data_IF_812937074599
#
_entry.id   IF_812937074599
#
_cell.length_a   1.000
_cell.length_b   1.000
_cell.length_c   1.000
_cell.angle_alpha   90.00
_cell.angle_beta   90.00
_cell.angle_gamma   90.00
#
_symmetry.space_group_name_H-M   'P 1'
#
loop_
_entity.id
_entity.type
_entity.pdbx_description
1 polymer ?
#
# COMPACT_ATOMS: atom_id res chain seq x y z
N UNK A 1 0.84 -14.94 22.12
CA UNK A 1 1.32 -15.20 21.35
C UNK A 1 1.58 -16.54 20.98
N UNK A 2 1.01 -17.30 21.40
CA UNK A 2 0.87 -19.16 21.21
C UNK A 2 -0.31 -19.02 20.18
N UNK A 3 -1.49 -18.10 20.07
CA UNK A 3 -2.34 -18.34 19.37
C UNK A 3 -2.00 -18.02 17.80
N UNK A 4 -1.11 -17.43 17.68
CA UNK A 4 -0.93 -16.60 16.25
C UNK A 4 -0.53 -17.48 15.58
N UNK A 5 0.33 -18.80 16.11
CA UNK A 5 1.41 -19.94 15.28
C UNK A 5 0.34 -20.79 15.04
N UNK A 6 -0.83 -21.00 15.40
CA UNK A 6 -1.85 -21.96 15.26
C UNK A 6 -2.61 -22.06 13.70
N UNK A 7 -2.44 -20.96 12.98
CA UNK A 7 -3.08 -20.75 11.61
C UNK A 7 -2.04 -21.46 10.60
N UNK A 8 -1.43 -21.99 10.96
CA UNK A 8 -0.36 -22.61 9.75
C UNK A 8 -0.12 -24.16 10.77
N UNK A 9 0.05 -25.71 9.63
CA UNK A 9 0.22 -26.80 10.18
C UNK A 9 2.12 -26.65 10.69
N UNK A 10 2.51 -25.66 10.35
CA UNK A 10 4.11 -25.82 10.68
C UNK A 10 4.07 -25.32 12.20
N UNK A 11 3.29 -24.02 12.58
CA UNK A 11 2.97 -23.32 13.71
C UNK A 11 2.65 -24.81 14.60
N UNK A 12 1.80 -25.08 14.19
CA UNK A 12 1.31 -26.49 15.34
C UNK A 12 2.37 -27.12 16.01
N UNK A 13 3.12 -27.84 14.95
CA UNK A 13 4.35 -28.53 15.11
C UNK A 13 5.31 -27.89 16.17
N UNK A 14 5.82 -26.40 15.64
CA UNK A 14 6.48 -25.65 16.73
C UNK A 14 5.69 -25.26 17.90
N UNK A 15 4.50 -24.98 18.03
CA UNK A 15 3.83 -24.56 19.65
C UNK A 15 4.10 -26.50 19.97
N UNK A 16 4.15 -27.52 19.11
CA UNK A 16 4.13 -28.83 20.07
C UNK A 16 5.33 -28.99 19.97
N UNK A 17 6.57 -29.09 19.43
CA UNK A 17 8.02 -29.07 19.71
C UNK A 17 7.97 -27.91 21.24
N UNK A 18 7.35 -26.60 21.06
CA UNK A 18 8.02 -26.14 22.47
C UNK A 18 7.45 -26.35 23.78
N UNK A 19 6.47 -26.98 23.14
CA UNK A 19 5.71 -27.93 24.62
C UNK A 19 6.16 -28.83 24.96
N UNK A 20 7.21 -29.61 23.90
CA UNK A 20 8.11 -31.15 24.01
C UNK A 20 9.53 -30.40 24.77
N UNK A 21 9.81 -29.45 24.50
CA UNK A 21 11.16 -28.57 25.11
C UNK A 21 10.95 -28.17 26.47
N UNK A 22 9.52 -27.51 26.62
CA UNK A 22 9.09 -27.44 28.39
C UNK A 22 9.60 -28.24 28.83
N UNK A 23 8.63 -29.32 28.69
CA UNK A 23 8.14 -30.63 29.70
C UNK A 23 10.14 -30.79 29.79
N UNK A 24 10.92 -31.34 29.16
CA UNK A 24 12.22 -31.62 28.89
C UNK A 24 13.03 -30.69 29.89
N UNK A 25 12.95 -29.62 29.63
CA UNK A 25 13.65 -28.34 30.11
C UNK A 25 13.24 -28.75 31.97
N UNK A 26 11.97 -28.80 32.23
CA UNK A 26 11.63 -28.61 33.69
C UNK A 26 11.75 -29.89 34.28
N UNK A 27 12.14 -31.07 33.71
CA UNK A 27 12.27 -32.28 34.40
C UNK A 27 13.89 -32.20 34.49
N UNK A 28 14.70 -31.21 33.49
CA UNK A 28 16.12 -31.91 33.41
C UNK A 28 16.02 -30.51 34.63
N UNK A 29 15.65 -29.69 35.11
CA UNK A 29 16.12 -28.55 36.39
C UNK A 29 15.39 -29.29 37.67
N UNK A 30 14.03 -29.57 37.57
CA UNK A 30 13.64 -30.61 38.80
C UNK A 30 14.89 -31.80 39.20
N UNK A 31 15.26 -32.35 38.40
CA UNK A 31 16.47 -33.63 38.14
C UNK A 31 17.69 -33.30 39.18
N UNK A 32 17.69 -31.83 39.42
CA UNK A 32 18.96 -30.82 40.00
C UNK A 32 20.22 -30.31 38.95
N UNK A 33 19.90 -29.72 37.75
CA UNK A 33 20.64 -29.05 36.69
C UNK A 33 20.41 -27.60 37.47
N UNK A 34 21.14 -27.16 38.10
CA UNK A 34 21.80 -25.76 39.00
C UNK A 34 21.67 -24.59 37.88
N UNK A 35 22.57 -25.43 36.50
CA UNK A 35 22.54 -24.25 35.82
C UNK A 35 21.55 -23.06 34.72
N UNK A 36 20.35 -24.15 35.19
CA UNK A 36 18.63 -23.84 34.57
C UNK A 36 18.50 -22.91 35.19
N UNK A 37 18.90 -23.07 36.89
CA UNK A 37 18.39 -21.96 37.87
C UNK A 37 19.42 -20.38 38.07
N UNK A 38 20.60 -20.39 37.35
CA UNK A 38 21.12 -19.11 37.58
C UNK A 38 20.54 -18.52 36.28
N UNK A 39 19.61 -18.06 35.49
CA UNK A 39 19.25 -17.04 34.54
C UNK A 39 18.96 -16.19 34.68
N UNK A 40 19.71 -14.86 34.35
CA UNK A 40 19.52 -14.02 35.34
C UNK A 40 18.18 -12.72 35.08
N UNK A 41 17.36 -12.68 35.99
CA UNK A 41 16.23 -12.61 36.29
C UNK A 41 14.94 -13.54 36.61
N UNK A 42 15.46 -14.48 36.78
CA UNK A 42 14.51 -15.81 37.42
C UNK A 42 14.61 -15.94 38.67
N UNK A 43 15.67 -15.75 39.46
CA UNK A 43 15.42 -15.37 41.14
C UNK A 43 15.62 -16.86 41.39
N UNK A 44 16.32 -17.75 40.96
CA UNK A 44 16.38 -19.39 41.18
C UNK A 44 15.04 -20.22 41.14
N UNK A 45 14.12 -19.85 40.19
CA UNK A 45 13.18 -20.51 39.61
C UNK A 45 13.70 -21.31 38.46
N UNK A 46 12.96 -22.61 38.03
CA UNK A 46 13.62 -23.13 36.84
C UNK A 46 13.06 -22.60 35.47
N UNK A 47 14.24 -22.51 35.14
CA UNK A 47 13.94 -22.10 33.44
C UNK A 47 12.63 -23.00 32.76
N UNK A 48 11.68 -22.28 32.39
CA UNK A 48 10.48 -22.24 31.29
C UNK A 48 10.22 -21.30 30.03
N UNK A 49 9.99 -21.52 29.15
CA UNK A 49 9.69 -20.65 27.97
C UNK A 49 8.59 -19.49 28.03
N UNK A 50 8.24 -19.63 28.73
CA UNK A 50 6.75 -18.67 29.39
C UNK A 50 6.57 -17.23 29.35
N UNK A 51 7.88 -16.63 29.02
CA UNK A 51 7.63 -15.36 29.23
C UNK A 51 8.65 -13.96 29.12
N UNK A 52 9.64 -14.37 29.57
CA UNK A 52 10.88 -13.46 29.05
C UNK A 52 12.27 -14.20 28.20
N UNK A 53 12.75 -15.52 28.62
CA UNK A 53 13.57 -15.89 27.83
C UNK A 53 12.70 -16.58 26.26
N UNK A 54 11.98 -16.74 26.10
CA UNK A 54 11.07 -16.76 25.18
C UNK A 54 12.12 -15.85 23.87
N UNK A 55 11.56 -14.41 23.91
CA UNK A 55 12.36 -13.68 23.03
C UNK A 55 14.18 -13.78 22.63
N UNK A 56 14.74 -14.30 23.47
CA UNK A 56 15.83 -14.37 23.13
C UNK A 56 16.22 -15.54 23.08
N UNK A 57 15.86 -17.04 23.31
CA UNK A 57 16.05 -18.37 22.79
C UNK A 57 15.13 -18.10 21.55
N UNK A 58 13.91 -18.03 21.17
CA UNK A 58 13.30 -17.35 19.96
C UNK A 58 14.08 -16.69 19.06
N UNK A 59 15.04 -15.70 18.95
CA UNK A 59 15.74 -15.23 18.32
C UNK A 59 17.16 -15.88 18.25
N UNK A 60 17.53 -17.13 19.29
CA UNK A 60 18.83 -17.49 19.20
C UNK A 60 18.47 -18.62 18.14
N UNK A 61 17.32 -19.31 17.78
CA UNK A 61 16.82 -20.16 17.29
C UNK A 61 16.01 -20.36 15.68
N UNK A 62 15.89 -18.66 15.71
CA UNK A 62 14.87 -18.81 14.56
C UNK A 62 15.09 -17.37 14.02
N UNK A 63 15.09 -16.77 12.64
CA UNK A 63 15.12 -15.36 12.22
C UNK A 63 14.32 -15.70 10.96
N UNK A 64 13.69 -14.87 10.99
CA UNK A 64 12.57 -14.29 9.31
C UNK A 64 13.06 -12.75 9.12
N UNK A 65 13.31 -12.38 8.08
CA UNK A 65 13.24 -11.22 7.68
C UNK A 65 13.26 -11.02 5.85
N UNK A 66 12.30 -9.98 5.44
CA UNK A 66 12.20 -9.71 4.36
C UNK A 66 13.55 -9.50 3.55
N UNK A 67 14.11 -10.24 2.29
CA UNK A 67 15.18 -10.00 1.38
C UNK A 67 15.45 -8.56 0.70
N UNK A 68 14.24 -7.88 0.63
CA UNK A 68 13.98 -6.51 -0.51
C UNK A 68 13.34 -5.55 0.46
N UNK A 69 14.33 -4.58 0.47
CA UNK A 69 14.11 -3.32 1.46
C UNK A 69 12.63 -2.85 0.80
N UNK A 70 11.73 -3.10 1.61
CA UNK A 70 10.48 -2.45 1.56
C UNK A 70 10.30 -0.75 1.94
N UNK A 71 11.10 -0.58 2.74
CA UNK A 71 11.17 0.56 3.16
C UNK A 71 12.32 1.56 2.61
N UNK A 72 13.05 1.16 1.53
CA UNK A 72 14.07 1.81 0.88
C UNK A 72 13.88 3.32 0.42
N UNK A 73 14.84 4.56 0.51
CA UNK A 73 14.35 5.49 0.36
C UNK A 73 15.88 6.08 -0.43
N UNK A 74 15.74 6.77 -1.52
CA UNK A 74 16.93 7.32 -1.96
C UNK A 74 18.00 8.24 -1.66
N UNK A 75 18.55 8.67 -1.93
CA UNK A 75 19.99 9.75 -1.36
C UNK A 75 18.79 11.07 -0.79
N UNK A 76 17.90 11.12 -1.59
CA UNK A 76 17.29 12.83 -1.18
C UNK A 76 16.24 12.27 0.23
N UNK A 77 16.55 11.11 0.66
CA UNK A 77 15.36 10.25 1.67
C UNK A 77 14.15 10.14 1.11
N UNK A 78 13.44 10.60 -0.31
CA UNK A 78 11.93 9.88 -0.81
C UNK A 78 12.15 8.40 -0.60
N UNK A 79 10.92 7.99 -0.87
CA UNK A 79 10.64 6.53 -0.42
C UNK A 79 10.64 5.90 -2.47
N UNK A 80 11.53 5.40 -3.02
CA UNK A 80 11.73 5.10 -4.11
C UNK A 80 10.90 3.50 -4.37
N UNK A 81 10.58 2.93 -3.97
CA UNK A 81 9.90 1.74 -4.32
C UNK A 81 8.80 1.53 -4.87
N UNK A 82 7.94 2.66 -4.78
CA UNK A 82 6.59 3.05 -6.09
C UNK A 82 6.77 4.11 -6.34
N UNK A 83 7.07 4.90 -7.68
CA UNK A 83 7.17 5.80 -7.97
C UNK A 83 6.09 5.95 -8.85
N UNK A 84 4.69 7.01 -8.60
CA UNK A 84 3.76 6.99 -9.80
C UNK A 84 4.02 7.98 -10.56
N UNK A 85 4.04 8.02 -12.23
CA UNK A 85 4.08 9.10 -12.98
C UNK A 85 3.25 9.69 -12.73
N UNK A 86 2.75 10.74 -14.05
CA UNK A 86 1.80 11.52 -14.07
C UNK A 86 0.43 10.81 -15.21
N UNK A 87 -0.35 11.09 -15.03
CA UNK A 87 -1.80 10.78 -15.22
C UNK A 87 -1.63 10.59 -17.05
N UNK A 88 -1.76 9.79 -17.52
CA UNK A 88 -2.26 9.62 -18.92
C UNK A 88 -3.66 9.44 -19.14
N UNK A 89 -4.41 10.64 -19.43
CA UNK A 89 -5.86 10.67 -19.45
C UNK A 89 -6.48 10.90 -20.90
N UNK A 90 -6.98 10.10 -21.31
CA UNK A 90 -8.14 10.00 -22.56
C UNK A 90 -9.83 10.24 -22.51
N UNK A 91 -10.23 11.08 -23.22
CA UNK A 91 -11.95 11.01 -23.02
C UNK A 91 -12.05 10.12 -24.20
N UNK A 92 -12.95 9.92 -23.95
CA UNK A 92 -13.97 8.67 -24.93
C UNK A 92 -14.23 9.39 -25.91
N UNK A 93 -15.41 10.17 -25.66
CA UNK A 93 -15.35 10.87 -27.11
C UNK A 93 -15.11 12.71 -27.00
N UNK A 94 -13.42 12.66 -27.25
CA UNK A 94 -12.96 14.02 -27.21
C UNK A 94 -13.90 15.46 -27.65
N UNK A 95 -14.85 14.95 -28.47
CA UNK A 95 -15.63 16.23 -28.93
C UNK A 95 -16.62 16.64 -28.17
N UNK A 96 -17.31 15.84 -27.24
CA UNK A 96 -18.06 16.38 -25.61
C UNK A 96 -17.55 16.94 -25.06
N UNK A 97 -15.76 16.54 -24.83
CA UNK A 97 -15.50 17.38 -23.29
C UNK A 97 -15.88 17.04 -22.62
N UNK A 98 -15.13 17.22 -21.55
CA UNK A 98 -16.07 17.18 -19.73
C UNK A 98 -17.31 17.32 -19.43
N UNK A 99 -18.20 17.03 -20.07
CA UNK A 99 -19.39 16.60 -19.92
C UNK A 99 -19.93 15.67 -19.07
N UNK A 100 -20.58 15.56 -18.10
CA UNK A 100 -21.64 14.26 -17.07
C UNK A 100 -22.13 13.73 -18.52
N UNK A 101 -22.31 12.40 -18.65
CA UNK A 101 -22.65 10.93 -19.38
C UNK A 101 -21.36 10.87 -20.63
N UNK A 102 -20.09 12.16 -20.12
CA UNK A 102 -18.73 11.12 -21.13
C UNK A 102 -18.23 10.47 -20.36
N UNK A 103 -17.36 9.61 -20.64
CA UNK A 103 -16.30 8.95 -20.03
C UNK A 103 -15.02 8.85 -20.04
N UNK A 104 -13.55 8.85 -18.76
CA UNK A 104 -12.73 8.76 -19.39
C UNK A 104 -11.71 7.53 -19.19
N UNK A 105 -10.90 7.72 -19.67
CA UNK A 105 -9.86 6.31 -19.86
C UNK A 105 -8.41 6.71 -18.78
N UNK A 106 -8.03 6.30 -18.19
CA UNK A 106 -7.03 6.63 -16.86
C UNK A 106 -5.92 5.69 -17.21
N UNK A 107 -4.60 6.00 -17.28
CA UNK A 107 -3.78 5.22 -17.15
C UNK A 107 -2.40 5.65 -16.22
N UNK A 108 -1.90 5.16 -15.02
CA UNK A 108 -1.05 5.67 -14.47
C UNK A 108 0.03 5.00 -14.42
N UNK A 109 1.59 5.29 -15.20
CA UNK A 109 2.65 4.77 -15.23
C UNK A 109 3.73 4.79 -13.96
N UNK A 110 3.64 3.33 -13.39
CA UNK A 110 4.25 3.12 -12.17
C UNK A 110 5.50 2.94 -12.65
N UNK A 111 7.18 3.24 -11.72
CA UNK A 111 8.13 2.65 -11.65
C UNK A 111 8.66 1.82 -10.50
N UNK A 112 8.91 0.78 -10.22
CA UNK A 112 8.77 0.04 -9.21
C UNK A 112 9.87 -0.72 -8.94
N UNK A 113 10.97 -0.04 -8.03
CA UNK A 113 12.01 -0.37 -7.66
C UNK A 113 12.32 -1.03 -6.47
N UNK A 114 13.04 -2.70 -6.61
CA UNK A 114 13.32 -3.69 -5.56
C UNK A 114 14.73 -3.59 -5.10
N UNK A 115 14.77 -3.52 -3.90
CA UNK A 115 16.54 -3.77 -3.20
C UNK A 115 16.35 -4.70 -2.67
N UNK A 116 17.92 -5.39 -2.24
CA UNK A 116 18.21 -6.59 -1.78
C UNK A 116 18.11 -5.92 -0.29
N UNK A 117 17.84 -6.19 0.57
CA UNK A 117 18.25 -5.67 2.42
C UNK A 117 19.36 -6.05 2.80
N UNK A 118 20.61 -5.49 3.11
CA UNK A 118 21.15 -6.21 4.22
C UNK A 118 20.78 -6.69 5.23
N UNK A 119 21.40 -8.09 5.42
CA UNK A 119 20.85 -8.65 6.55
C UNK A 119 21.36 -7.70 8.35
N UNK A 120 20.36 -7.91 8.92
CA UNK A 120 20.41 -6.80 10.10
C UNK A 120 21.60 -7.78 11.73
N UNK A 121 21.76 -6.75 12.03
CA UNK A 121 22.99 -7.91 12.99
C UNK A 121 22.27 -8.62 14.36
N UNK A 122 21.38 -8.95 14.26
CA UNK A 122 20.22 -9.87 15.19
C UNK A 122 19.53 -11.03 14.39
N UNK A 123 19.92 -11.25 12.89
CA UNK A 123 19.72 -12.64 12.44
C UNK A 123 21.06 -13.15 11.62
N UNK A 124 22.57 -12.46 12.33
CA UNK A 124 23.90 -12.60 11.30
C UNK A 124 24.13 -14.21 11.71
N UNK A 125 24.07 -14.43 12.87
CA UNK A 125 24.47 -15.80 13.70
C UNK A 125 23.86 -17.06 12.63
N UNK A 126 22.63 -16.68 11.90
CA UNK A 126 21.68 -17.75 10.99
C UNK A 126 22.03 -17.21 9.60
N UNK A 127 21.82 -16.17 9.33
CA UNK A 127 21.96 -15.85 7.75
C UNK A 127 23.33 -15.90 6.95
N UNK A 128 24.64 -15.21 7.76
CA UNK A 128 25.80 -15.19 6.90
C UNK A 128 26.48 -16.31 6.57
N UNK A 129 26.07 -17.80 6.73
CA UNK A 129 26.28 -18.69 5.91
C UNK A 129 25.96 -18.80 4.59
N UNK A 130 24.80 -18.62 4.60
CA UNK A 130 23.32 -18.49 3.38
C UNK A 130 23.29 -16.99 2.78
N UNK A 131 24.24 -16.48 2.41
CA UNK A 131 24.39 -15.34 1.74
C UNK A 131 24.16 -15.10 -0.19
N UNK A 132 24.47 -16.61 -0.12
CA UNK A 132 24.35 -17.05 -1.63
C UNK A 132 22.53 -16.65 -1.89
N UNK A 133 21.50 -17.14 -1.04
CA UNK A 133 20.29 -16.42 -1.16
C UNK A 133 20.06 -14.85 -1.48
N UNK A 134 20.72 -13.87 -1.50
CA UNK A 134 20.45 -12.75 -1.71
C UNK A 134 21.28 -12.91 -3.20
N UNK A 135 20.69 -13.70 -4.01
CA UNK A 135 20.94 -13.82 -5.63
C UNK A 135 19.90 -12.93 -6.86
N UNK A 136 20.57 -13.05 -7.74
CA UNK A 136 19.44 -12.09 -9.10
C UNK A 136 18.39 -13.15 -9.43
N UNK A 137 18.53 -14.16 -9.18
CA UNK A 137 17.26 -14.36 -8.78
C UNK A 137 16.08 -14.49 -8.13
N UNK A 138 16.79 -14.57 -7.09
CA UNK A 138 15.57 -14.02 -5.53
C UNK A 138 15.20 -12.45 -5.70
N UNK A 139 16.13 -11.90 -6.40
CA UNK A 139 15.59 -9.96 -6.42
C UNK A 139 14.22 -10.19 -7.70
N UNK A 140 14.84 -11.17 -8.79
CA UNK A 140 13.75 -11.12 -9.89
C UNK A 140 12.49 -12.11 -9.24
N UNK A 141 12.56 -12.55 -8.22
CA UNK A 141 11.36 -13.69 -8.21
C UNK A 141 10.24 -12.82 -7.35
N UNK A 142 10.39 -11.34 -7.13
CA UNK A 142 10.00 -10.39 -6.31
C UNK A 142 8.43 -10.13 -7.48
N UNK A 143 7.48 -9.82 -7.03
CA UNK A 143 5.48 -9.34 -8.03
C UNK A 143 5.30 -7.99 -6.99
N UNK A 144 5.38 -7.30 -8.19
CA UNK A 144 4.29 -6.20 -7.74
C UNK A 144 3.29 -6.15 -8.79
N UNK A 145 1.87 -5.83 -8.47
CA UNK A 145 1.24 -5.86 -9.56
C UNK A 145 0.17 -4.41 -8.59
N UNK A 146 0.07 -4.21 -9.73
CA UNK A 146 -1.42 -3.15 -10.11
C UNK A 146 -2.28 -3.00 -10.36
N UNK A 147 -3.37 -2.45 -9.97
CA UNK A 147 -4.79 -1.95 -10.35
C UNK A 147 -4.94 -0.77 -10.20
N UNK A 148 -5.64 -0.17 -10.97
CA UNK A 148 -6.41 1.30 -11.05
C UNK A 148 -8.18 1.16 -10.76
N UNK A 149 -9.07 1.24 -9.91
CA UNK A 149 -9.95 1.32 -9.56
C UNK A 149 -10.71 2.28 -8.82
N UNK A 150 -12.24 2.52 -9.26
CA UNK A 150 -13.38 3.08 -8.31
C UNK A 150 -13.22 2.97 -6.62
N UNK A 151 -12.97 2.26 -6.31
CA UNK A 151 -12.59 1.84 -4.84
C UNK A 151 -11.38 0.97 -4.74
N UNK A 152 -11.50 0.21 -3.39
CA UNK A 152 -10.40 -0.42 -2.62
C UNK A 152 -10.51 -1.74 -3.02
N UNK A 153 -9.36 -2.23 -3.63
CA UNK A 153 -9.59 -4.16 -4.56
C UNK A 153 -8.25 -4.08 -3.64
N UNK A 154 -8.71 -5.90 -2.89
CA UNK A 154 -7.32 -6.67 -2.93
C UNK A 154 -6.64 -7.26 -3.88
N UNK A 155 -5.60 -7.29 -4.27
CA UNK A 155 -5.01 -7.70 -5.80
C UNK A 155 -3.75 -8.86 -4.89
N UNK A 156 -4.21 -10.41 -5.61
CA UNK A 156 -3.75 -11.58 -4.60
C UNK A 156 -2.31 -11.32 -5.56
N UNK A 157 -0.76 -11.73 -5.64
CA UNK A 157 0.08 -12.19 -6.13
C UNK A 157 0.50 -12.96 -5.28
N UNK A 158 1.58 -13.95 -6.65
CA UNK A 158 2.49 -14.45 -5.92
C UNK A 158 3.86 -14.36 -6.60
N UNK A 159 4.93 -15.21 -5.98
CA UNK A 159 6.34 -14.59 -6.60
C UNK A 159 6.64 -15.23 -8.03
N UNK A 160 7.56 -14.66 -8.54
CA UNK A 160 7.70 -15.04 -10.06
C UNK A 160 7.24 -14.86 -11.01
N UNK A 161 5.79 -13.85 -11.03
CA UNK A 161 4.44 -13.78 -11.85
C UNK A 161 5.35 -12.61 -12.71
N UNK A 162 6.16 -11.72 -12.42
CA UNK A 162 6.95 -10.54 -13.00
C UNK A 162 8.12 -10.92 -13.72
N UNK A 163 8.96 -12.27 -13.42
CA UNK A 163 10.57 -12.36 -13.39
C UNK A 163 10.80 -11.54 -14.36
N UNK A 164 10.47 -11.93 -15.87
CA UNK A 164 11.22 -11.26 -17.03
C UNK A 164 10.73 -9.92 -17.03
N UNK A 165 9.63 -9.17 -16.52
CA UNK A 165 9.91 -7.50 -16.45
C UNK A 165 10.99 -6.95 -15.76
N UNK A 166 11.91 -7.58 -14.98
CA UNK A 166 13.00 -6.84 -14.29
C UNK A 166 14.18 -7.09 -14.74
N UNK A 167 14.33 -5.10 -15.11
CA UNK A 167 15.37 -4.92 -15.28
C UNK A 167 16.33 -5.11 -14.35
N UNK A 168 17.60 -5.84 -14.13
CA UNK A 168 18.24 -6.13 -12.88
C UNK A 168 19.89 -5.92 -12.88
N UNK A 169 20.33 -4.81 -12.15
CA UNK A 169 21.71 -4.05 -12.01
C UNK A 169 22.39 -4.81 -10.08
N UNK A 170 23.60 -4.05 -10.29
CA UNK A 170 23.97 -4.60 -8.82
C UNK A 170 23.76 -3.43 -7.69
N UNK A 171 23.84 -3.94 -6.89
CA UNK A 171 22.95 -3.06 -5.45
C UNK A 171 24.09 -2.56 -4.74
N UNK A 172 23.95 -2.69 -3.09
CA UNK A 172 25.23 -2.18 -2.38
C UNK A 172 25.78 -3.52 -2.04
N UNK A 173 27.03 -3.23 -1.55
CA UNK A 173 27.78 -4.40 -1.11
C UNK A 173 27.40 -4.80 0.40
N UNK A 174 27.32 -5.86 0.77
CA UNK A 174 27.60 -6.03 2.04
C UNK A 174 28.40 -7.06 1.99
N UNK A 175 29.59 -6.35 3.24
CA UNK A 175 30.96 -7.44 3.27
C UNK A 175 31.43 -7.71 1.58
N UNK A 176 32.09 -9.10 1.70
CA UNK A 176 32.59 -9.31 0.15
C UNK A 176 31.13 -10.12 -0.75
N UNK A 177 30.00 -9.81 -0.39
CA UNK A 177 28.75 -10.28 -0.78
C UNK A 177 27.81 -8.55 -1.89
N UNK A 178 27.96 -9.14 -3.51
CA UNK A 178 27.12 -8.31 -4.44
C UNK A 178 25.62 -8.80 -3.69
N UNK A 179 25.31 -7.33 -3.63
CA UNK A 179 23.21 -7.42 -3.57
C UNK A 179 23.19 -6.77 -4.55
N UNK A 180 21.59 -7.00 -4.80
CA UNK A 180 20.97 -6.93 -6.03
C UNK A 180 20.21 -5.77 -5.98
N UNK A 181 19.74 -5.09 -6.97
CA UNK A 181 18.72 -4.11 -7.30
C UNK A 181 18.11 -4.51 -8.86
N UNK A 182 16.38 -4.05 -9.05
CA UNK A 182 16.14 -4.47 -9.81
C UNK A 182 14.95 -3.55 -10.19
N UNK A 183 14.32 -2.90 -11.43
CA UNK A 183 13.53 -2.29 -11.73
C UNK A 183 12.28 -2.50 -12.65
N UNK A 184 11.29 -2.31 -12.40
CA UNK A 184 9.96 -2.56 -13.68
C UNK A 184 9.12 -1.40 -13.45
N UNK A 185 8.85 -1.45 -14.69
CA UNK A 185 7.79 -0.46 -15.22
C UNK A 185 6.09 -1.18 -15.19
N UNK A 186 4.95 -0.42 -14.91
CA UNK A 186 3.71 -1.30 -14.81
C UNK A 186 2.76 -0.05 -15.35
N UNK A 187 2.07 -0.40 -15.76
CA UNK A 187 0.98 0.58 -16.50
C UNK A 187 -0.48 0.57 -16.36
N UNK A 188 -0.99 0.44 -14.94
CA UNK A 188 -2.72 0.06 -14.57
C UNK A 188 -3.27 0.95 -15.30
N UNK A 189 -4.36 0.45 -16.57
CA UNK A 189 -5.37 1.18 -16.99
C UNK A 189 -6.85 0.89 -16.69
N UNK A 190 -7.13 1.94 -16.36
CA UNK A 190 -8.96 1.93 -15.91
C UNK A 190 -9.91 2.74 -17.23
N UNK A 191 -10.31 1.90 -17.70
CA UNK A 191 -11.05 2.48 -19.03
C UNK A 191 -12.39 2.58 -18.51
N UNK A 192 -12.84 3.53 -19.94
CA UNK A 192 -14.70 4.38 -19.65
C UNK A 192 -14.96 4.40 -18.12
N UNK A 193 -14.03 5.18 -17.41
CA UNK A 193 -14.58 5.83 -16.27
C UNK A 193 -15.60 7.09 -16.40
N UNK A 194 -16.83 6.32 -15.88
CA UNK A 194 -18.09 7.86 -16.34
C UNK A 194 -17.48 9.05 -15.57
N UNK A 195 -17.88 10.04 -16.03
CA UNK A 195 -17.65 11.71 -15.10
C UNK A 195 -18.51 11.73 -14.46
N UNK A 196 -18.38 12.06 -13.21
CA UNK A 196 -19.28 12.53 -12.01
C UNK A 196 -20.16 13.67 -12.14
N UNK A 197 -21.02 13.70 -11.44
CA UNK A 197 -22.22 14.89 -11.82
C UNK A 197 -21.53 16.42 -11.80
N UNK A 198 -22.13 16.87 -12.43
CA UNK A 198 -21.54 18.22 -12.98
C UNK A 198 -20.88 19.15 -11.87
N UNK A 199 -20.08 20.00 -11.98
CA UNK A 199 -19.51 20.63 -10.48
C UNK A 199 -17.86 21.31 -10.78
N UNK A 200 -17.77 21.96 -10.27
CA UNK A 200 -16.08 22.62 -10.41
C UNK A 200 -15.02 21.69 -9.37
N UNK A 201 -14.25 21.25 -10.03
CA UNK A 201 -12.87 20.54 -8.91
C UNK A 201 -13.59 18.82 -8.76
N UNK A 202 -14.51 18.65 -9.15
CA UNK A 202 -14.61 17.52 -9.02
C UNK A 202 -14.25 15.92 -9.22
N UNK A 203 -13.33 15.60 -7.99
CA UNK A 203 -12.60 14.18 -8.10
C UNK A 203 -13.72 12.95 -8.49
N UNK A 204 -12.43 12.59 -8.93
CA UNK A 204 -12.60 11.17 -9.74
C UNK A 204 -12.83 10.00 -9.27
N UNK A 205 -13.02 10.29 -7.69
CA UNK A 205 -12.65 9.16 -6.71
C UNK A 205 -12.09 7.36 -7.54
N UNK A 206 -10.76 7.75 -7.02
CA UNK A 206 -9.80 6.42 -7.51
C UNK A 206 -9.10 5.91 -6.34
N UNK A 207 -8.94 4.40 -6.64
CA UNK A 207 -8.07 3.58 -5.42
C UNK A 207 -7.02 3.11 -6.52
N UNK A 208 -5.32 3.51 -6.05
CA UNK A 208 -4.21 2.55 -6.88
C UNK A 208 -3.89 1.43 -5.85
N UNK A 209 -4.71 0.38 -6.03
CA UNK A 209 -4.37 -1.34 -5.65
C UNK A 209 -3.27 -1.56 -5.84
N UNK A 210 -2.24 -2.19 -5.02
CA UNK A 210 -0.85 -2.42 -4.92
C UNK A 210 -1.18 -3.94 -3.94
N UNK A 211 -0.72 -5.46 -5.22
CA UNK A 211 -0.31 -6.63 -4.56
C UNK A 211 1.27 -6.91 -4.83
N UNK A 212 2.00 -7.49 -3.71
CA UNK A 212 3.17 -7.94 -4.05
C UNK A 212 3.56 -8.98 -3.34
N UNK A 213 4.61 -9.81 -3.49
CA UNK A 213 5.00 -11.03 -3.15
C UNK A 213 6.46 -10.83 -3.29
N UNK A 214 7.01 -10.83 -2.13
CA UNK A 214 8.63 -10.71 -2.22
C UNK A 214 9.19 -11.96 -1.72
N UNK A 215 10.87 -12.30 -1.74
CA UNK A 215 11.73 -13.28 -1.16
C UNK A 215 11.82 -12.79 0.29
N UNK A 216 11.57 -13.70 1.36
CA UNK A 216 12.05 -13.73 3.04
C UNK A 216 12.81 -14.71 3.11
N UNK A 217 13.64 -14.56 3.80
CA UNK A 217 14.73 -15.90 4.62
C UNK A 217 13.44 -16.07 6.05
N UNK A 218 13.60 -17.40 6.20
CA UNK A 218 13.54 -17.99 6.94
C UNK A 218 14.50 -18.89 7.57
N UNK A 219 15.75 -18.54 9.16
CA UNK A 219 16.23 -19.52 9.14
C UNK A 219 16.00 -20.36 10.74
N UNK A 220 16.31 -21.58 10.76
CA UNK A 220 16.52 -22.11 12.06
C UNK A 220 17.48 -23.34 12.58
N UNK A 221 17.55 -23.17 13.58
CA UNK A 221 19.04 -24.00 14.25
C UNK A 221 18.29 -24.87 14.49
N UNK A 222 19.36 -26.01 14.07
CA UNK A 222 18.82 -27.58 14.25
C UNK A 222 19.34 -28.32 15.19
N UNK A 223 18.26 -28.80 15.93
CA UNK A 223 19.17 -29.47 17.29
C UNK A 223 19.64 -31.03 16.94
N UNK A 224 19.42 -31.59 15.83
CA UNK A 224 19.67 -32.95 15.09
C UNK A 224 21.58 -33.07 15.32
N UNK A 225 22.20 -31.94 14.39
CA UNK A 225 23.40 -31.85 14.02
C UNK A 225 23.87 -31.09 15.23
N UNK A 226 24.93 -31.87 16.53
CA UNK A 226 25.99 -30.70 17.23
C UNK A 226 27.08 -30.58 16.92
N UNK A 227 27.74 -29.36 16.48
CA UNK A 227 26.91 -28.23 16.95
C UNK A 227 25.90 -27.77 16.07
N UNK A 228 25.02 -27.07 16.70
CA UNK A 228 24.06 -26.60 16.34
C UNK A 228 24.25 -25.84 14.90
N UNK A 229 23.02 -26.21 13.57
CA UNK A 229 23.67 -26.15 12.01
C UNK A 229 22.54 -24.74 11.58
N UNK A 230 22.54 -23.48 11.51
CA UNK A 230 21.39 -22.59 10.88
C UNK A 230 21.15 -23.50 9.74
N UNK A 231 20.01 -23.63 9.43
CA UNK A 231 19.00 -24.06 8.26
C UNK A 231 18.53 -22.91 7.48
N UNK A 232 18.58 -22.21 6.48
CA UNK A 232 17.94 -21.35 5.94
C UNK A 232 17.27 -21.57 4.24
N UNK A 233 16.04 -21.09 4.45
CA UNK A 233 15.45 -21.34 3.03
C UNK A 233 14.60 -20.10 2.75
N UNK A 234 14.26 -20.30 1.42
CA UNK A 234 13.59 -18.98 1.46
C UNK A 234 11.77 -19.05 1.18
N UNK A 235 11.77 -17.73 1.70
CA UNK A 235 10.01 -18.02 1.77
C UNK A 235 9.39 -16.81 0.83
N UNK A 236 8.24 -16.61 0.76
CA UNK A 236 7.45 -15.55 0.17
C UNK A 236 6.66 -14.48 1.43
N UNK A 237 7.21 -13.60 1.66
CA UNK A 237 6.58 -12.33 2.05
C UNK A 237 5.76 -11.75 1.23
N UNK A 238 4.31 -11.67 1.62
CA UNK A 238 3.15 -11.18 0.89
C UNK A 238 2.01 -10.38 1.20
N UNK A 239 1.54 -9.53 0.46
CA UNK A 239 0.39 -8.30 0.93
C UNK A 239 0.02 -7.40 0.20
N UNK A 240 -0.55 -7.06 0.44
CA UNK A 240 -1.76 -5.85 -0.32
C UNK A 240 -1.53 -4.41 0.62
N UNK A 241 -2.01 -3.33 -0.46
CA UNK A 241 -2.52 -2.29 -0.05
C UNK A 241 -3.46 -1.30 -1.25
N UNK A 242 -3.92 -0.57 -0.42
CA UNK A 242 -4.80 0.58 -1.27
C UNK A 242 -4.66 1.99 -1.03
N UNK A 243 -4.31 2.60 -1.98
CA UNK A 243 -3.82 4.07 -1.87
C UNK A 243 -5.26 5.52 -2.45
N UNK A 244 -6.15 5.78 -1.81
CA UNK A 244 -7.39 6.19 -2.60
C UNK A 244 -6.39 8.07 -3.17
N UNK A 245 -6.80 8.27 -4.58
CA UNK A 245 -6.49 9.50 -5.59
C UNK A 245 -7.46 10.26 -5.37
N UNK A 246 -7.18 11.31 -4.80
CA UNK A 246 -7.95 12.87 -4.67
C UNK A 246 -7.75 13.72 -5.48
N UNK A 247 -6.28 14.11 -5.80
CA UNK A 247 -5.73 14.91 -6.71
C UNK A 247 -5.92 15.13 -7.89
N UNK A 248 -6.40 14.09 -8.71
CA UNK A 248 -7.29 13.91 -9.82
C UNK A 248 -8.46 14.85 -9.96
N UNK A 249 -8.68 16.21 -10.41
CA UNK A 249 -9.87 16.50 -10.11
C UNK A 249 -10.04 17.48 -11.49
N UNK A 250 -11.51 17.08 -11.88
CA UNK A 250 -11.60 17.72 -13.38
C UNK A 250 -12.88 18.91 -13.37
N UNK A 251 -13.12 19.86 -13.99
CA UNK A 251 -14.51 20.53 -14.05
C UNK A 251 -15.16 19.60 -14.90
N UNK A 252 -16.61 19.45 -14.49
CA UNK A 252 -17.50 18.63 -15.25
C UNK A 252 -18.42 19.82 -15.48
N UNK A 253 -19.14 20.14 -16.41
CA UNK A 253 -20.27 20.62 -17.33
C UNK A 253 -21.31 19.41 -17.49
N UNK A 254 -22.50 20.14 -17.09
CA UNK A 254 -23.69 19.86 -17.80
C UNK A 254 -23.28 19.49 -19.24
N UNK A 255 -24.78 18.46 -19.25
CA UNK A 255 -24.35 17.60 -21.05
C UNK A 255 -25.18 18.70 -22.11
N UNK A 256 -25.90 19.66 -21.50
CA UNK A 256 -26.63 20.44 -22.34
C UNK A 256 -25.95 22.30 -21.98
N UNK A 257 -26.58 22.76 -23.19
CA UNK A 257 -26.61 24.38 -22.87
C UNK A 257 -27.77 25.04 -21.67
N UNK A 258 -28.99 24.15 -21.68
CA UNK A 258 -29.98 24.09 -21.11
C UNK A 258 -29.40 23.95 -20.07
N UNK A 259 -28.69 22.68 -19.35
CA UNK A 259 -28.55 22.51 -17.93
C UNK A 259 -27.61 23.05 -17.80
N UNK A 260 -26.86 23.67 -18.46
CA UNK A 260 -25.57 24.80 -18.25
C UNK A 260 -26.41 26.17 -17.47
N UNK A 261 -27.22 26.51 -18.38
CA UNK A 261 -27.43 27.96 -18.22
C UNK A 261 -28.94 27.56 -16.69
N UNK A 262 -29.11 26.69 -16.84
CA UNK A 262 -30.56 26.32 -15.74
C UNK A 262 -29.67 27.12 -14.30
N UNK A 263 -30.58 28.23 -13.47
CA UNK A 263 -30.63 28.59 -12.36
C UNK A 263 -31.43 27.85 -11.61
N UNK A 264 -30.20 28.13 -9.84
CA UNK A 264 -30.81 27.28 -9.18
C UNK A 264 -30.70 28.88 -7.57
N UNK A 265 -31.32 28.74 -6.57
CA UNK A 265 -30.97 29.66 -5.56
C UNK A 265 -29.79 29.16 -4.89
N UNK A 266 -29.12 29.86 -4.71
CA UNK A 266 -27.84 29.88 -3.91
C UNK A 266 -27.65 30.45 -2.40
N UNK A 267 -29.07 30.36 -1.65
CA UNK A 267 -29.16 30.53 -0.31
C UNK A 267 -28.71 31.65 0.40
N UNK A 268 -28.23 32.47 -0.31
CA UNK A 268 -28.07 34.00 0.14
C UNK A 268 -29.53 35.10 -0.04
N UNK A 269 -31.03 34.47 -0.74
CA UNK A 269 -31.71 34.79 -1.29
C UNK A 269 -31.65 35.28 -3.61
N UNK A 270 -30.03 34.96 -3.54
CA UNK A 270 -30.00 35.23 -4.70
C UNK A 270 -30.06 34.22 -5.76
N UNK A 271 -30.00 34.60 -7.42
CA UNK A 271 -29.82 33.10 -8.58
C UNK A 271 -28.32 32.77 -8.75
N UNK A 272 -27.93 31.74 -9.48
CA UNK A 272 -26.97 31.15 -10.30
C UNK A 272 -26.93 30.29 -10.93
N UNK A 273 -26.18 30.31 -11.95
CA UNK A 273 -25.95 28.58 -12.35
C UNK A 273 -25.79 27.68 -11.12
N UNK A 274 -26.80 26.74 -11.23
CA UNK A 274 -27.21 25.56 -10.78
C UNK A 274 -26.10 24.46 -10.32
N UNK A 275 -25.48 24.34 -11.46
CA UNK A 275 -24.33 23.37 -11.76
C UNK A 275 -23.12 23.60 -10.92
N UNK A 276 -22.95 24.66 -10.46
CA UNK A 276 -21.75 25.35 -10.03
C UNK A 276 -21.50 25.78 -8.87
N UNK A 277 -20.38 26.05 -7.95
CA UNK A 277 -20.41 26.80 -6.70
C UNK A 277 -19.87 28.44 -6.75
N UNK A 278 -20.12 29.13 -7.77
CA UNK A 278 -19.67 30.45 -8.05
C UNK A 278 -21.19 30.85 -7.20
N UNK A 279 -20.89 32.18 -6.57
CA UNK A 279 -21.77 32.96 -6.17
C UNK A 279 -23.27 33.49 -6.88
N UNK A 280 -23.88 33.92 -6.40
CA UNK A 280 -25.52 34.38 -7.19
C UNK A 280 -24.45 35.39 -8.39
N UNK A 281 -25.59 35.70 -9.32
CA UNK A 281 -25.36 36.38 -10.33
C UNK A 281 -25.96 37.81 -10.04
N UNK A 282 -25.37 38.83 -10.57
CA UNK A 282 -25.81 39.90 -10.23
C UNK A 282 -27.00 40.69 -10.56
N UNK A 283 -27.64 39.85 -11.70
CA UNK A 283 -28.60 39.51 -12.76
C UNK A 283 -28.55 38.61 -13.43
N UNK A 284 -29.51 37.84 -12.70
CA UNK A 284 -29.76 36.29 -13.40
C UNK A 284 -30.69 36.10 -14.58
N UNK A 285 -31.77 36.34 -14.78
CA UNK A 285 -32.27 36.85 -15.53
C UNK A 285 -32.23 37.48 -17.00
N UNK A 286 -31.34 38.77 -16.15
CA UNK A 286 -30.52 39.66 -17.45
C UNK A 286 -32.00 40.71 -18.00
N UNK A 287 -32.79 40.68 -16.92
CA UNK A 287 -33.57 42.31 -16.89
C UNK A 287 -32.90 43.24 -16.99
N UNK A 288 -31.69 43.74 -16.46
CA UNK A 288 -30.83 44.91 -16.35
C UNK A 288 -31.26 45.37 -14.76
N UNK A 289 -31.81 44.50 -14.05
CA UNK A 289 -32.26 45.24 -12.12
C UNK A 289 -31.15 44.51 -11.48
N UNK A 290 -31.11 44.83 -10.51
CA UNK A 290 -30.08 44.27 -9.77
C UNK A 290 -31.13 43.08 -8.84
N UNK A 291 -30.32 41.95 -8.32
CA UNK A 291 -31.22 40.87 -7.76
C UNK A 291 -30.91 41.47 -6.02
N UNK A 292 -32.05 40.71 -5.18
CA UNK A 292 -32.16 40.95 -3.89
C UNK A 292 -30.36 40.65 -3.18
N UNK A 293 -30.09 39.86 -3.40
CA UNK A 293 -28.83 38.93 -2.57
C UNK A 293 -27.81 40.35 -2.84
N UNK A 294 -27.61 41.80 -3.79
CA UNK A 294 -26.72 42.67 -3.89
C UNK A 294 -27.66 43.44 -3.63
N UNK A 295 -28.53 44.25 -2.61
CA UNK A 295 -29.20 45.15 -2.60
C UNK A 295 -30.70 45.71 -3.56
N UNK A 296 -30.64 44.88 -4.59
CA UNK A 296 -31.70 45.19 -5.17
C UNK A 296 -32.65 44.93 -5.20
N UNK A 297 -33.89 45.05 -6.03
CA UNK A 297 -35.20 44.65 -5.99
C UNK A 297 -35.66 43.51 -6.41
N UNK A 298 -35.10 43.10 -7.68
CA UNK A 298 -35.49 41.77 -8.13
C UNK A 298 -35.20 40.25 -7.72
N UNK A 299 -36.51 39.32 -7.50
CA UNK A 299 -35.41 37.96 -7.17
C UNK A 299 -35.50 36.82 -8.39
N UNK A 300 -35.18 37.18 -9.84
CA UNK A 300 -34.51 36.81 -10.76
C UNK A 300 -35.47 35.20 -10.79
N UNK A 301 -36.72 35.46 -10.63
CA UNK A 301 -37.58 34.41 -10.78
C UNK A 301 -38.21 34.39 -12.26
N UNK A 302 -38.29 35.52 -12.77
CA UNK A 302 -38.82 35.84 -13.79
C UNK A 302 -38.64 37.72 -14.24
N UNK A 303 -38.48 37.71 -15.74
CA UNK A 303 -38.03 38.86 -16.44
C UNK A 303 -38.90 40.11 -16.00
N UNK A 304 -40.27 40.02 -15.38
CA UNK A 304 -41.07 41.00 -14.88
C UNK A 304 -41.54 40.59 -13.57
N UNK A 305 -41.05 40.87 -12.29
CA UNK A 305 -41.49 40.55 -11.14
C UNK A 305 -42.26 41.13 -10.30
N UNK A 306 -42.86 42.53 -11.09
CA UNK A 306 -43.78 43.05 -10.27
C UNK A 306 -44.81 43.75 -11.12
N UNK A 307 -44.35 43.50 -12.79
CA UNK A 307 -45.90 43.26 -13.32
C UNK A 307 -46.08 44.57 -13.76
N UNK A 308 -45.10 45.76 -13.99
CA UNK A 308 -44.97 46.94 -14.31
C UNK A 308 -44.80 47.41 -16.09
N UNK A 309 -44.71 46.54 -16.52
CA UNK A 309 -44.04 46.26 -18.06
C UNK A 309 -44.18 47.74 -18.80
#
# INVERSE_FOLDING_TARGET
MLTVLTFTVVGLIIVAVIAVIDIILTIICESGADALKQVPGMGGGCFTLGGAATKIIAKVLYSFDSMVDLEHKSADGTSDLVLAGQFITNLHDPLQGYVTGNSIDLTLPITTTVQHKPPVPENWNHILPYLWLFSKENVRSSTFAYSLTPGQQDVKVARDQMRDAWAVSDGPKFAATQLYRAQARSEPTLTSLPLPQPGINRPLGLSLNMGYAVPAYECWMTPVLFPLVPVCYTRTLDGSSSSQIDQLRYDILPASLDAFMTLADKGNGGRGLGWDAFPALRDADNDGVLQRAYGGLDDDRSWDSDGDG
#
